data_IF_622861152927
#
_entry.id   IF_622861152927
#
_cell.length_a   1.000
_cell.length_b   1.000
_cell.length_c   1.000
_cell.angle_alpha   90.00
_cell.angle_beta   90.00
_cell.angle_gamma   90.00
#
_symmetry.space_group_name_H-M   'P 1'
#
loop_
_entity.id
_entity.type
_entity.pdbx_description
1 polymer ?
#
# COMPACT_ATOMS: atom_id res chain seq x y z
N UNK A 1 -2.24 -9.78 -8.99
CA UNK A 1 -1.66 -9.10 -7.15
C UNK A 1 -2.74 -9.52 -6.03
N UNK A 2 -2.38 -10.42 -4.88
CA UNK A 2 -3.00 -11.11 -4.41
C UNK A 2 -3.36 -10.00 -2.72
N UNK A 3 -1.88 -9.52 -2.74
CA UNK A 3 -1.60 -8.49 -1.28
C UNK A 3 -1.03 -7.17 -1.62
N UNK A 4 -1.57 -6.91 -3.22
CA UNK A 4 -0.92 -5.12 -2.90
C UNK A 4 -2.66 -4.31 -3.17
N UNK A 5 -2.71 -3.48 -2.03
CA UNK A 5 -4.15 -3.04 -1.75
C UNK A 5 -4.02 -1.64 -2.42
N UNK A 6 -2.82 -0.70 -2.73
CA UNK A 6 -2.52 0.39 -3.12
C UNK A 6 -1.56 0.09 -3.57
N UNK A 7 -1.32 0.81 -5.23
CA UNK A 7 0.10 0.99 -5.78
C UNK A 7 0.31 2.24 -6.09
N UNK A 8 1.08 3.07 -6.25
CA UNK A 8 1.46 4.94 -7.01
C UNK A 8 2.78 4.79 -7.60
N UNK A 9 3.04 5.27 -8.28
CA UNK A 9 3.86 5.99 -8.81
C UNK A 9 4.16 7.13 -9.22
N UNK A 10 5.67 7.75 -8.66
CA UNK A 10 5.93 9.04 -8.94
C UNK A 10 7.35 9.12 -9.33
N UNK A 11 7.83 10.48 -9.40
CA UNK A 11 9.11 10.64 -9.77
C UNK A 11 10.00 11.57 -8.27
N UNK A 12 11.30 11.10 -8.31
CA UNK A 12 11.77 11.70 -7.86
C UNK A 12 13.72 11.71 -8.04
N UNK A 13 14.10 13.03 -8.33
CA UNK A 13 15.40 13.26 -8.63
C UNK A 13 16.10 12.25 -10.22
N UNK A 14 14.95 12.26 -10.70
CA UNK A 14 14.93 11.50 -12.09
C UNK A 14 14.81 10.29 -12.12
N UNK A 15 14.26 9.64 -11.09
CA UNK A 15 14.18 8.23 -10.48
C UNK A 15 12.67 8.12 -10.31
N UNK A 16 12.06 7.12 -11.20
CA UNK A 16 10.63 6.50 -10.99
C UNK A 16 10.87 5.76 -9.63
N UNK A 17 9.80 6.60 -8.70
CA UNK A 17 9.31 5.60 -7.15
C UNK A 17 8.17 5.11 -7.37
N UNK A 18 7.77 3.64 -7.28
CA UNK A 18 7.14 2.93 -7.01
C UNK A 18 6.22 2.65 -5.34
N UNK A 19 5.76 3.39 -4.90
CA UNK A 19 5.30 2.27 -3.78
C UNK A 19 4.39 1.68 -3.80
N UNK A 20 4.09 0.86 -2.78
CA UNK A 20 2.91 -0.59 -2.74
C UNK A 20 2.58 -0.33 -1.60
N UNK A 21 1.34 -0.50 -1.09
CA UNK A 21 0.74 -1.33 0.28
C UNK A 21 0.92 -2.29 0.16
N UNK A 22 1.58 -3.58 0.89
CA UNK A 22 1.01 -4.61 0.89
C UNK A 22 0.28 -5.49 2.15
N UNK A 23 -0.57 -5.75 2.07
CA UNK A 23 -1.55 -6.17 3.02
C UNK A 23 -1.34 -7.81 3.25
N UNK A 24 -1.27 -8.39 4.50
CA UNK A 24 -1.16 -9.89 4.52
C UNK A 24 -1.57 -9.96 6.42
N UNK A 25 -2.31 -10.84 6.68
CA UNK A 25 -3.11 -11.58 8.10
C UNK A 25 -1.60 -11.87 8.58
N UNK A 26 -0.56 -11.69 8.60
CA UNK A 26 0.52 -12.29 9.44
C UNK A 26 1.73 -11.41 8.72
N UNK A 27 2.41 -10.33 9.36
CA UNK A 27 3.14 -9.57 8.94
C UNK A 27 4.97 -10.18 8.52
N UNK A 28 4.77 -11.64 9.07
CA UNK A 28 6.12 -12.56 8.11
C UNK A 28 5.63 -12.45 6.50
N UNK A 29 4.72 -13.01 6.40
CA UNK A 29 4.30 -13.06 5.17
C UNK A 29 4.33 -11.68 3.72
N UNK A 30 4.41 -10.48 4.67
CA UNK A 30 4.98 -9.38 3.68
C UNK A 30 6.01 -8.99 2.96
N UNK A 31 7.46 -9.48 3.94
CA UNK A 31 8.39 -9.61 3.20
C UNK A 31 8.62 -10.85 2.62
N UNK A 32 8.03 -11.53 2.68
CA UNK A 32 8.77 -13.00 1.90
C UNK A 32 7.71 -12.93 0.48
N UNK A 33 6.35 -12.40 0.25
CA UNK A 33 6.07 -12.10 -0.55
C UNK A 33 6.67 -10.56 -1.05
N UNK A 34 7.21 -9.60 -0.59
CA UNK A 34 8.17 -8.95 -1.57
C UNK A 34 8.86 -9.81 -2.28
N UNK A 35 9.50 -9.78 -1.38
CA UNK A 35 10.81 -10.79 -2.04
C UNK A 35 11.03 -11.86 -2.50
N UNK A 36 9.56 -12.74 -3.12
CA UNK A 36 9.82 -14.05 -3.31
C UNK A 36 8.60 -13.67 -4.93
N UNK A 37 8.03 -12.94 -4.88
CA UNK A 37 6.61 -12.64 -5.62
C UNK A 37 7.05 -10.82 -6.40
N UNK A 38 7.06 -9.70 -5.75
CA UNK A 38 7.07 -8.73 -6.39
C UNK A 38 8.03 -8.14 -6.67
N UNK A 39 9.53 -8.53 -6.45
CA UNK A 39 10.92 -7.99 -6.49
C UNK A 39 11.02 -8.42 -7.67
N UNK A 40 11.22 -9.93 -7.84
CA UNK A 40 11.71 -10.63 -9.42
C UNK A 40 10.96 -10.37 -10.08
N UNK A 41 9.18 -10.01 -10.24
CA UNK A 41 8.92 -10.11 -10.99
C UNK A 41 8.77 -8.32 -11.56
N UNK A 42 9.52 -7.39 -10.53
CA UNK A 42 10.06 -5.65 -11.14
C UNK A 42 11.21 -6.35 -12.11
N UNK A 43 12.21 -7.14 -11.64
CA UNK A 43 13.51 -7.17 -12.04
C UNK A 43 13.10 -7.90 -13.28
N UNK A 44 12.11 -9.04 -13.95
CA UNK A 44 12.29 -9.40 -15.11
C UNK A 44 11.53 -8.83 -16.17
N UNK A 45 10.56 -7.68 -15.07
CA UNK A 45 9.77 -6.65 -16.21
C UNK A 45 10.92 -5.46 -17.05
N UNK A 46 11.86 -4.59 -15.68
CA UNK A 46 12.01 -3.82 -16.10
C UNK A 46 13.98 -4.13 -16.32
N UNK A 47 14.11 -5.40 -15.96
CA UNK A 47 15.82 -5.71 -15.88
C UNK A 47 16.14 -5.78 -14.54
N UNK A 48 16.97 -6.71 -14.40
CA UNK A 48 18.22 -6.87 -12.85
C UNK A 48 18.37 -5.85 -12.24
N UNK A 49 18.76 -4.72 -13.20
CA UNK A 49 19.08 -3.67 -12.01
C UNK A 49 18.18 -2.57 -11.94
N UNK A 50 17.31 -2.99 -12.39
CA UNK A 50 15.87 -1.72 -12.51
C UNK A 50 15.33 -1.21 -10.73
N UNK A 51 16.12 -1.85 -9.77
CA UNK A 51 15.32 -1.50 -8.55
C UNK A 51 17.20 -1.23 -7.66
N UNK A 52 17.29 0.35 -7.83
CA UNK A 52 18.34 0.76 -7.27
C UNK A 52 18.30 0.72 -5.69
N UNK A 53 17.33 0.83 -5.09
CA UNK A 53 16.95 0.86 -4.13
C UNK A 53 15.28 0.54 -3.37
N UNK A 54 15.39 0.20 -2.46
CA UNK A 54 14.10 -0.53 -1.60
C UNK A 54 14.42 -0.07 -0.19
N UNK A 55 13.07 0.61 -0.30
CA UNK A 55 13.00 1.22 1.72
C UNK A 55 11.50 0.08 2.01
N UNK A 56 11.52 -0.31 3.16
CA UNK A 56 10.27 -0.93 3.67
C UNK A 56 10.08 -0.50 5.25
N UNK A 57 8.95 0.54 5.45
CA UNK A 57 8.38 0.54 6.49
C UNK A 57 7.20 -0.13 6.87
N UNK A 58 7.18 -0.73 8.20
CA UNK A 58 6.15 -1.59 9.07
C UNK A 58 5.46 -0.84 9.03
N UNK A 59 3.69 -0.48 9.10
CA UNK A 59 2.63 0.10 9.89
C UNK A 59 2.13 -0.56 11.00
N UNK A 60 2.73 -0.01 11.86
CA UNK A 60 2.18 -0.91 13.72
C UNK A 60 1.18 -0.39 14.13
N UNK A 61 0.46 0.42 13.38
CA UNK A 61 -1.10 1.16 13.80
C UNK A 61 -1.52 1.80 12.07
N UNK A 62 -2.84 1.75 11.95
CA UNK A 62 -3.48 2.50 10.85
C UNK A 62 -2.54 3.88 10.20
N UNK A 63 -2.38 4.45 9.21
CA UNK A 63 -2.15 5.02 8.89
C UNK A 63 -2.80 6.31 9.15
N UNK A 64 -3.32 6.90 10.49
CA UNK A 64 -4.57 7.87 10.98
C UNK A 64 -3.76 9.27 10.37
N UNK A 65 -4.02 9.23 8.77
CA UNK A 65 -4.37 11.08 8.70
C UNK A 65 -5.95 11.30 8.14
N UNK A 66 -6.53 10.07 8.66
CA UNK A 66 -8.45 10.87 8.03
C UNK A 66 -8.81 9.07 8.81
N UNK A 67 -8.65 8.97 10.30
CA UNK A 67 -9.42 7.67 10.58
C UNK A 67 -11.08 7.82 9.99
N UNK A 68 -11.68 8.69 9.45
CA UNK A 68 -13.16 8.35 9.13
C UNK A 68 -13.08 8.69 7.72
N UNK A 69 -12.21 9.14 7.04
CA UNK A 69 -12.23 9.40 5.76
C UNK A 69 -11.17 8.83 4.52
N UNK A 70 -11.17 7.60 3.90
CA UNK A 70 -10.49 7.16 3.02
C UNK A 70 -11.02 6.98 1.77
N UNK A 71 -10.68 7.74 0.93
CA UNK A 71 -11.28 8.31 -0.22
C UNK A 71 -11.75 7.13 -1.16
N UNK A 72 -10.81 5.79 -0.97
CA UNK A 72 -11.34 4.69 -2.04
C UNK A 72 -11.86 3.51 -1.04
N UNK A 73 -11.81 3.65 0.26
CA UNK A 73 -12.38 2.53 0.91
C UNK A 73 -14.22 3.21 1.39
N UNK A 74 -13.80 3.90 2.20
CA UNK A 74 -14.95 4.55 3.08
C UNK A 74 -15.67 5.47 2.17
N UNK A 75 -15.36 5.90 1.59
CA UNK A 75 -15.96 7.83 0.68
C UNK A 75 -16.44 7.31 -0.38
N UNK A 76 -17.55 7.99 -0.63
CA UNK A 76 -17.85 8.39 -2.38
C UNK A 76 -18.27 10.12 -2.43
N UNK A 77 -18.21 10.83 -3.41
CA UNK A 77 -18.33 12.06 -3.82
C UNK A 77 -18.28 13.14 -2.50
N UNK A 78 -17.06 12.67 -2.05
CA UNK A 78 -16.57 13.57 -0.49
C UNK A 78 -17.60 13.25 0.67
N UNK A 79 -17.92 12.36 0.92
CA UNK A 79 -18.76 11.73 2.27
C UNK A 79 -18.65 10.50 2.29
N UNK A 80 -18.58 9.81 3.82
CA UNK A 80 -18.45 8.34 3.95
C UNK A 80 -19.66 7.56 3.46
N UNK A 81 -19.65 6.15 3.20
CA UNK A 81 -20.40 5.39 2.36
C UNK A 81 -21.67 5.46 3.33
N UNK A 82 -22.57 5.33 3.17
CA UNK A 82 -24.25 4.86 3.95
C UNK A 82 -24.06 3.22 4.55
N UNK A 83 -23.08 2.48 3.60
CA UNK A 83 -23.02 1.34 3.76
C UNK A 83 -21.95 0.85 4.69
N UNK A 84 -20.79 1.53 5.36
CA UNK A 84 -19.92 2.03 6.02
C UNK A 84 -20.35 1.60 7.41
N UNK A 85 -19.95 0.93 8.32
CA UNK A 85 -20.18 0.67 9.95
C UNK A 85 -20.05 1.81 10.47
N UNK A 86 -20.70 2.14 11.28
CA UNK A 86 -20.12 3.38 12.36
C UNK A 86 -19.25 2.55 13.79
N UNK A 87 -19.48 1.48 13.53
CA UNK A 87 -18.69 0.85 15.45
C UNK A 87 -17.00 1.35 14.28
N UNK A 88 -16.87 1.10 12.64
CA UNK A 88 -15.66 1.63 12.30
C UNK A 88 -15.44 3.12 11.79
N UNK A 89 -15.95 4.16 12.80
CA UNK A 89 -16.04 5.40 12.71
C UNK A 89 -15.00 5.86 14.21
N UNK A 90 -14.09 6.31 13.97
CA UNK A 90 -13.15 6.63 15.34
C UNK A 90 -14.03 7.95 15.66
N UNK A 91 -14.64 7.85 16.73
CA UNK A 91 -15.19 9.07 17.78
C UNK A 91 -14.07 9.40 18.86
N UNK A 92 -13.32 10.30 19.16
CA UNK A 92 -13.04 10.89 20.68
C UNK A 92 -13.80 11.36 21.55
#
# INVERSE_FOLDING_TARGET
MKHISECSIGDKDGHAIVTMTIESRVESDIIEVFNAEILPKLKRLLGEDAVIKTDVLTFNSHFIKMHNYMPFINMRNGKIKEEWSDDLVFID
#
